data_IF_942111359302
#
_entry.id   IF_942111359302
#
_cell.length_a   1.000
_cell.length_b   1.000
_cell.length_c   1.000
_cell.angle_alpha   90.00
_cell.angle_beta   90.00
_cell.angle_gamma   90.00
#
_symmetry.space_group_name_H-M   'P 1'
#
loop_
_entity.id
_entity.type
_entity.pdbx_description
1 polymer ?
#
# COMPACT_ATOMS: atom_id res chain seq x y z
N UNK A 1 -27.50 42.59 -13.18
CA UNK A 1 -28.08 41.87 -13.09
C UNK A 1 -27.33 40.38 -12.94
N UNK A 2 -26.81 39.47 -11.81
CA UNK A 2 -26.10 38.30 -11.69
C UNK A 2 -26.89 37.17 -12.59
N UNK A 3 -26.11 36.93 -13.25
CA UNK A 3 -26.08 35.76 -13.65
C UNK A 3 -25.72 34.22 -12.31
N UNK A 4 -26.60 33.82 -11.92
CA UNK A 4 -26.56 32.66 -11.16
C UNK A 4 -25.93 31.10 -11.48
N UNK A 5 -26.29 31.15 -12.73
CA UNK A 5 -26.33 29.99 -13.06
C UNK A 5 -25.00 28.97 -13.89
N UNK A 6 -24.36 28.86 -12.76
CA UNK A 6 -22.98 28.64 -12.72
C UNK A 6 -22.66 27.45 -12.65
N UNK A 7 -23.55 26.35 -11.94
CA UNK A 7 -23.05 24.82 -11.35
C UNK A 7 -24.83 24.12 -12.00
N UNK A 8 -24.98 23.56 -13.07
CA UNK A 8 -25.52 22.27 -13.13
C UNK A 8 -25.76 21.44 -11.68
N UNK A 9 -26.97 20.72 -11.59
CA UNK A 9 -27.11 20.05 -10.59
C UNK A 9 -25.92 19.25 -10.17
N UNK A 10 -24.95 19.38 -8.88
CA UNK A 10 -23.55 19.07 -8.97
C UNK A 10 -23.65 17.63 -8.37
N UNK A 11 -23.54 16.50 -9.39
CA UNK A 11 -23.52 15.18 -9.01
C UNK A 11 -23.08 14.49 -7.36
N UNK A 12 -24.00 13.91 -6.91
CA UNK A 12 -24.19 13.46 -5.64
C UNK A 12 -23.16 13.15 -5.15
N UNK A 13 -22.30 12.65 -4.89
CA UNK A 13 -21.12 11.99 -4.54
C UNK A 13 -21.54 11.02 -2.99
N UNK A 14 -22.35 10.24 -3.05
CA UNK A 14 -22.92 9.02 -1.73
C UNK A 14 -21.12 8.54 -1.22
N UNK A 15 -21.51 8.89 -0.27
CA UNK A 15 -20.14 7.73 0.85
C UNK A 15 -20.57 6.97 1.43
N UNK A 16 -20.14 5.91 1.09
CA UNK A 16 -20.87 4.36 1.90
C UNK A 16 -21.41 4.60 2.91
N UNK A 17 -22.86 4.27 3.55
CA UNK A 17 -23.85 4.32 5.03
C UNK A 17 -24.39 5.54 4.89
N UNK A 18 -25.30 5.53 4.28
CA UNK A 18 -26.69 5.90 4.00
C UNK A 18 -27.52 5.16 4.75
N UNK A 19 -28.75 5.91 5.21
CA UNK A 19 -29.94 4.30 6.12
C UNK A 19 -29.88 4.10 5.51
N UNK A 20 -30.25 2.43 4.85
CA UNK A 20 -30.96 1.66 4.41
C UNK A 20 -30.17 0.54 3.26
N UNK A 21 -28.77 0.43 3.13
CA UNK A 21 -28.35 -0.46 1.91
C UNK A 21 -27.34 -1.10 2.07
N UNK A 22 -26.65 -2.52 2.74
CA UNK A 22 -25.86 -3.15 2.30
C UNK A 22 -26.23 -3.86 1.48
N UNK A 23 -26.94 -3.11 0.36
CA UNK A 23 -27.27 -4.20 -1.00
C UNK A 23 -27.25 -3.23 -2.84
N UNK A 24 -26.70 -1.88 -2.43
CA UNK A 24 -26.80 -1.60 -3.82
C UNK A 24 -24.52 -1.33 -3.61
N UNK A 25 -24.17 -1.95 -4.78
CA UNK A 25 -23.04 -1.15 -5.27
C UNK A 25 -23.11 0.01 -5.51
N UNK A 26 -22.14 0.58 -4.83
CA UNK A 26 -21.75 2.30 -4.76
C UNK A 26 -21.40 2.02 -6.58
N UNK A 27 -22.11 2.48 -7.63
CA UNK A 27 -21.45 2.88 -8.36
C UNK A 27 -20.28 3.94 -8.28
N UNK A 28 -19.11 3.73 -8.77
CA UNK A 28 -18.26 4.23 -8.92
C UNK A 28 -18.35 5.33 -9.80
N UNK A 29 -18.78 6.60 -9.55
CA UNK A 29 -18.95 7.57 -10.88
C UNK A 29 -17.85 8.45 -10.81
N UNK A 30 -16.84 7.84 -10.58
CA UNK A 30 -15.46 8.53 -11.09
C UNK A 30 -14.22 7.57 -10.54
N UNK A 31 -13.03 7.66 -11.83
CA UNK A 31 -11.94 6.88 -11.72
C UNK A 31 -10.90 7.84 -11.43
N UNK A 32 -10.06 7.71 -10.24
CA UNK A 32 -8.80 8.46 -10.49
C UNK A 32 -7.78 8.14 -11.41
N UNK A 33 -6.99 8.94 -11.77
CA UNK A 33 -5.77 8.88 -12.54
C UNK A 33 -5.08 7.84 -11.99
N UNK A 34 -4.30 7.01 -12.81
CA UNK A 34 -3.40 6.38 -12.25
C UNK A 34 -1.47 6.35 -12.62
N UNK A 35 -1.23 7.21 -13.11
CA UNK A 35 -0.20 7.88 -13.77
C UNK A 35 -0.31 9.06 -14.57
N UNK A 36 0.98 9.55 -14.64
CA UNK A 36 0.87 10.62 -15.44
C UNK A 36 0.86 10.97 -16.94
N UNK A 37 0.65 9.71 -17.33
CA UNK A 37 0.25 9.36 -18.47
C UNK A 37 -0.80 9.68 -19.00
N UNK A 38 -1.79 9.68 -18.33
CA UNK A 38 -3.40 10.19 -17.89
C UNK A 38 -3.74 11.18 -18.90
N UNK A 39 -4.30 11.44 -19.96
CA UNK A 39 -4.76 12.79 -20.43
C UNK A 39 -5.24 14.08 -19.85
N UNK A 40 -5.55 13.75 -18.44
CA UNK A 40 -6.22 14.76 -17.50
C UNK A 40 -5.20 15.52 -16.65
N UNK A 41 -3.25 15.19 -16.58
CA UNK A 41 -2.37 15.36 -15.88
C UNK A 41 -1.97 16.23 -17.46
N UNK A 42 -2.07 15.99 -18.39
CA UNK A 42 -1.60 16.73 -19.51
C UNK A 42 -2.82 17.99 -19.58
N UNK A 43 -3.62 18.18 -19.04
CA UNK A 43 -4.95 18.80 -19.30
C UNK A 43 -4.83 19.95 -18.44
N UNK A 44 -4.43 19.42 -17.11
CA UNK A 44 -4.45 20.66 -15.78
C UNK A 44 -3.49 21.83 -15.89
N UNK A 45 -4.27 22.74 -15.83
CA UNK A 45 -3.86 23.90 -15.97
C UNK A 45 -3.87 25.13 -14.70
N UNK A 46 -4.56 24.85 -13.51
CA UNK A 46 -4.40 24.96 -12.41
C UNK A 46 -4.12 23.98 -10.90
N UNK A 47 -3.04 23.68 -10.74
CA UNK A 47 -3.07 22.20 -9.44
C UNK A 47 -3.49 23.05 -8.34
N UNK A 48 -4.24 22.69 -7.69
CA UNK A 48 -5.25 22.67 -6.40
C UNK A 48 -5.14 21.14 -5.62
N UNK A 49 -5.17 21.41 -3.92
CA UNK A 49 -5.63 20.16 -3.79
C UNK A 49 -6.61 19.36 -4.08
N UNK A 50 -6.32 17.63 -4.62
CA UNK A 50 -7.18 16.77 -4.62
C UNK A 50 -7.49 17.19 -6.28
N UNK A 51 -6.59 17.67 -7.37
CA UNK A 51 -6.93 17.55 -8.36
C UNK A 51 -6.11 16.55 -9.22
N UNK A 52 -6.67 15.92 -10.01
CA UNK A 52 -5.98 15.29 -10.70
C UNK A 52 -4.85 14.57 -11.01
N UNK A 53 -4.52 16.34 -11.51
CA UNK A 53 -2.79 15.90 -11.71
C UNK A 53 -1.74 15.59 -10.58
N UNK A 54 -2.07 15.99 -9.20
CA UNK A 54 -1.59 15.24 -8.32
C UNK A 54 -2.25 13.69 -7.65
N UNK A 55 -3.11 13.40 -8.30
CA UNK A 55 -3.69 12.27 -7.85
C UNK A 55 -2.78 11.06 -8.83
N UNK A 56 -2.24 12.04 -10.06
CA UNK A 56 -1.51 11.13 -11.21
C UNK A 56 -0.17 11.04 -10.58
N UNK A 57 0.22 12.00 -9.98
CA UNK A 57 1.75 11.80 -9.52
C UNK A 57 1.76 11.08 -8.32
N UNK A 58 0.54 11.21 -7.59
CA UNK A 58 0.62 10.35 -6.26
C UNK A 58 0.39 8.71 -6.48
N UNK A 59 -0.43 8.27 -7.61
CA UNK A 59 -0.04 6.89 -8.07
C UNK A 59 0.72 6.72 -8.80
N UNK A 60 1.86 7.53 -9.19
CA UNK A 60 3.46 6.90 -9.91
C UNK A 60 4.04 6.76 -8.66
N UNK A 61 4.31 7.76 -7.90
CA UNK A 61 4.79 7.47 -6.18
C UNK A 61 4.96 6.71 -5.53
N UNK A 62 3.76 6.17 -5.52
CA UNK A 62 2.86 4.80 -4.62
C UNK A 62 3.47 3.84 -5.41
N UNK A 63 3.41 3.55 -6.84
CA UNK A 63 3.85 2.33 -7.80
C UNK A 63 5.46 2.35 -7.17
N UNK A 64 6.26 3.15 -7.75
CA UNK A 64 7.82 3.37 -7.37
C UNK A 64 7.79 2.74 -5.84
N UNK A 65 7.56 3.30 -4.82
CA UNK A 65 7.59 2.95 -4.25
C UNK A 65 7.29 1.44 -2.91
N UNK A 66 6.47 0.62 -3.79
CA UNK A 66 5.72 -0.27 -3.68
C UNK A 66 6.97 -1.46 -4.69
N UNK A 67 7.19 -0.74 -5.71
CA UNK A 67 8.33 -1.32 -6.62
C UNK A 67 9.62 -1.65 -5.77
N UNK A 68 10.47 -0.38 -5.01
CA UNK A 68 11.15 -0.29 -4.00
C UNK A 68 11.39 -1.57 -2.69
N UNK A 69 9.85 -1.32 -2.24
CA UNK A 69 9.54 -2.25 -1.31
C UNK A 69 9.72 -3.74 -1.59
N UNK A 70 8.91 -4.11 -2.50
CA UNK A 70 8.89 -5.58 -3.14
C UNK A 70 10.50 -5.85 -3.87
N UNK A 71 11.01 -4.77 -4.30
CA UNK A 71 12.54 -5.51 -4.59
C UNK A 71 13.60 -5.75 -3.15
N UNK A 72 13.36 -4.82 -2.60
CA UNK A 72 13.86 -5.51 -1.16
C UNK A 72 13.38 -6.75 -0.36
N UNK A 73 12.22 -7.08 -0.48
CA UNK A 73 11.67 -8.14 -0.15
C UNK A 73 12.13 -9.14 -0.90
N UNK A 74 12.52 -9.10 -1.88
CA UNK A 74 12.89 -10.22 -2.90
C UNK A 74 14.80 -10.47 -2.26
N UNK A 75 15.60 -9.36 -2.28
CA UNK A 75 16.62 -9.55 -2.04
C UNK A 75 16.78 -10.02 -0.68
N UNK A 76 16.40 -9.70 0.29
CA UNK A 76 16.17 -10.07 1.67
C UNK A 76 15.77 -11.64 1.55
N UNK A 77 14.80 -12.29 1.23
CA UNK A 77 14.45 -13.68 1.15
C UNK A 77 15.84 -14.37 0.29
N UNK A 78 16.59 -13.66 -0.75
CA UNK A 78 17.29 -14.25 -1.70
C UNK A 78 18.23 -14.91 -0.86
N UNK A 79 19.35 -13.42 -0.26
CA UNK A 79 20.31 -13.53 0.69
C UNK A 79 20.29 -14.67 2.17
N UNK A 80 18.72 -14.45 2.88
CA UNK A 80 19.00 -15.03 3.68
C UNK A 80 18.08 -16.52 3.77
N UNK A 81 17.42 -16.73 2.32
CA UNK A 81 16.98 -17.81 2.07
C UNK A 81 17.31 -19.31 2.75
N UNK A 82 16.35 -20.14 3.78
CA UNK A 82 16.65 -21.04 4.80
C UNK A 82 17.46 -20.22 6.17
N UNK A 83 17.17 -19.02 6.21
CA UNK A 83 17.76 -18.95 8.12
C UNK A 83 16.07 -18.86 8.77
N UNK A 84 16.41 -19.42 9.75
CA UNK A 84 15.24 -18.96 10.35
C UNK A 84 15.29 -17.36 11.17
N UNK A 85 14.43 -16.96 10.77
CA UNK A 85 14.41 -15.68 11.34
C UNK A 85 13.17 -14.88 12.51
N UNK A 86 12.28 -16.34 12.53
CA UNK A 86 11.33 -16.43 13.91
C UNK A 86 11.62 -17.57 14.20
N UNK A 87 10.99 -17.98 15.42
CA UNK A 87 10.85 -18.91 16.16
C UNK A 87 9.28 -18.99 16.89
N UNK A 88 8.39 -19.76 16.12
CA UNK A 88 7.04 -19.29 16.10
C UNK A 88 6.85 -20.71 17.92
N UNK A 89 8.12 -21.20 18.22
CA UNK A 89 7.73 -22.74 19.25
C UNK A 89 8.41 -21.84 20.75
N UNK A 90 8.52 -20.51 20.32
CA UNK A 90 8.87 -19.16 21.18
C UNK A 90 7.68 -18.69 22.37
N UNK A 91 8.13 -19.13 23.55
CA UNK A 91 6.56 -18.87 24.76
C UNK A 91 6.73 -17.33 24.95
N UNK A 92 7.90 -16.52 24.96
CA UNK A 92 8.52 -15.34 24.92
C UNK A 92 8.65 -14.38 24.17
N UNK A 93 9.15 -12.85 23.87
CA UNK A 93 9.91 -12.45 23.29
C UNK A 93 11.32 -12.52 23.25
N UNK A 94 11.73 -12.67 24.63
CA UNK A 94 13.41 -12.87 24.65
C UNK A 94 13.64 -14.08 23.93
N UNK A 95 12.43 -15.14 24.24
CA UNK A 95 12.92 -16.87 23.59
C UNK A 95 13.00 -16.61 22.12
N UNK A 96 11.90 -15.92 21.34
CA UNK A 96 11.88 -15.51 19.79
C UNK A 96 12.99 -14.55 19.54
N UNK A 97 13.62 -13.71 20.44
CA UNK A 97 14.80 -13.19 19.74
C UNK A 97 15.82 -14.26 19.87
N UNK A 98 16.53 -14.82 20.75
CA UNK A 98 17.41 -15.60 21.20
C UNK A 98 17.70 -16.92 20.02
N UNK A 99 16.24 -17.43 20.19
CA UNK A 99 16.46 -18.86 19.16
C UNK A 99 16.34 -18.67 17.68
N UNK A 100 15.83 -17.24 17.21
CA UNK A 100 16.34 -17.01 15.99
C UNK A 100 17.16 -16.71 15.57
N UNK A 101 17.53 -16.72 14.15
CA UNK A 101 18.82 -16.64 13.56
C UNK A 101 19.10 -14.77 13.98
N UNK A 102 20.61 -14.94 15.07
CA UNK A 102 21.19 -13.67 14.68
C UNK A 102 22.30 -12.71 13.88
N UNK A 103 22.16 -13.23 12.63
CA UNK A 103 23.26 -12.68 11.82
C UNK A 103 22.23 -11.44 11.42
N UNK A 104 23.46 -10.34 11.19
CA UNK A 104 23.21 -9.02 11.28
C UNK A 104 21.86 -8.52 9.83
N UNK A 105 21.75 -9.87 8.78
CA UNK A 105 20.76 -9.42 7.82
C UNK A 105 19.25 -10.06 8.27
N UNK A 106 19.36 -11.13 9.41
CA UNK A 106 18.09 -11.47 10.45
C UNK A 106 18.02 -10.69 10.93
N UNK A 107 18.86 -9.85 12.19
CA UNK A 107 18.16 -8.71 12.54
C UNK A 107 17.88 -7.45 12.10
N UNK A 108 18.15 -7.05 10.96
CA UNK A 108 17.44 -5.67 10.15
C UNK A 108 16.60 -5.98 9.89
N UNK A 109 15.78 -7.40 9.39
CA UNK A 109 14.84 -7.95 8.82
C UNK A 109 13.47 -7.84 9.91
N UNK A 110 14.22 -8.32 10.92
CA UNK A 110 13.09 -8.59 12.34
C UNK A 110 13.17 -6.95 12.58
N UNK A 111 13.88 -6.06 12.24
CA UNK A 111 13.28 -4.52 13.17
C UNK A 111 13.06 -3.98 12.11
N UNK A 112 12.79 -4.39 10.71
CA UNK A 112 12.11 -3.10 9.81
C UNK A 112 10.82 -3.90 9.27
N UNK A 113 10.28 -4.67 9.44
CA UNK A 113 9.48 -5.49 9.64
C UNK A 113 9.48 -5.58 7.72
N UNK A 114 10.35 -5.64 6.97
CA UNK A 114 10.25 -6.20 5.67
C UNK A 114 9.77 -7.36 5.12
N UNK A 115 9.73 -8.42 5.99
CA UNK A 115 9.01 -9.56 5.65
C UNK A 115 8.14 -9.80 6.44
N UNK A 116 7.09 -10.54 5.95
CA UNK A 116 5.96 -10.91 6.62
C UNK A 116 5.41 -12.32 6.46
N UNK A 117 4.63 -12.80 6.68
CA UNK A 117 4.09 -14.44 6.97
C UNK A 117 4.35 -14.89 4.97
N UNK A 118 3.96 -14.46 4.23
CA UNK A 118 4.29 -14.61 3.06
C UNK A 118 5.59 -15.09 2.15
N UNK A 119 6.52 -14.45 3.01
CA UNK A 119 7.94 -14.69 2.56
C UNK A 119 8.44 -15.51 4.38
N UNK A 120 7.94 -15.59 5.15
CA UNK A 120 8.46 -16.53 6.27
C UNK A 120 7.09 -17.82 6.42
N UNK A 121 8.08 -18.95 6.27
CA UNK A 121 7.25 -20.37 7.02
C UNK A 121 6.98 -20.06 8.44
N UNK A 122 5.14 -19.92 8.45
CA UNK A 122 4.82 -20.14 9.61
C UNK A 122 4.90 -20.82 10.72
N UNK A 123 5.33 -22.43 10.38
CA UNK A 123 5.59 -23.40 11.44
C UNK A 123 6.95 -23.55 11.51
N UNK A 124 7.99 -23.04 10.70
CA UNK A 124 9.50 -23.18 10.97
C UNK A 124 10.38 -22.27 11.20
N UNK A 125 9.49 -21.12 11.26
CA UNK A 125 9.90 -19.54 10.59
C UNK A 125 11.18 -19.05 10.23
N UNK A 126 11.28 -20.08 9.02
CA UNK A 126 12.11 -20.12 7.66
C UNK A 126 11.75 -18.94 6.86
N UNK A 127 12.78 -18.44 6.15
CA UNK A 127 12.25 -17.60 4.82
C UNK A 127 12.95 -18.81 4.17
N UNK A 128 11.46 -18.28 2.52
CA UNK A 128 11.66 -19.44 1.63
C UNK A 128 12.12 -18.21 0.27
#
# INVERSE_FOLDING_TARGET
MTSTDLVGPLPTITFHGGPGGFRNPARVAYSLPRNTLDPRFAACRDHRPACDCREALLAENLAELRYEYHAAQRAACEVLAGHRVENPDAYTDAERAHLACQCTGCQIVRRSHLLDYRHIDPWTGVIR
#
